data_IF_579280121410
#
_entry.id   IF_579280121410
#
_cell.length_a   1.000
_cell.length_b   1.000
_cell.length_c   1.000
_cell.angle_alpha   90.00
_cell.angle_beta   90.00
_cell.angle_gamma   90.00
#
_symmetry.space_group_name_H-M   'P 1'
#
loop_
_entity.id
_entity.type
_entity.pdbx_description
1 polymer ?
#
# COMPACT_ATOMS: atom_id res chain seq x y z
N UNK A 1 14.73 4.78 -14.19
CA UNK A 1 13.68 4.62 -13.35
C UNK A 1 13.29 6.32 -12.78
N UNK A 2 14.08 6.79 -12.77
CA UNK A 2 13.44 8.51 -12.06
C UNK A 2 12.30 9.25 -13.39
N UNK A 3 12.89 9.04 -14.50
CA UNK A 3 12.27 9.35 -15.82
C UNK A 3 11.03 8.72 -15.70
N UNK A 4 10.61 7.37 -15.22
CA UNK A 4 9.54 6.45 -15.41
C UNK A 4 8.34 7.01 -14.05
N UNK A 5 9.32 7.02 -13.12
CA UNK A 5 8.57 7.80 -11.92
C UNK A 5 7.99 8.83 -12.00
N UNK A 6 8.54 9.95 -12.45
CA UNK A 6 8.09 11.46 -12.92
C UNK A 6 6.89 11.48 -13.83
N UNK A 7 7.26 10.12 -14.92
CA UNK A 7 5.65 10.15 -15.67
C UNK A 7 4.79 9.23 -15.36
N UNK A 8 5.31 8.34 -14.30
CA UNK A 8 4.10 8.19 -13.57
C UNK A 8 3.08 9.05 -12.32
N UNK A 9 4.01 10.03 -12.13
CA UNK A 9 3.40 10.86 -11.34
C UNK A 9 2.67 12.02 -11.74
N UNK A 10 3.15 12.59 -13.04
CA UNK A 10 2.75 13.25 -14.10
C UNK A 10 1.04 12.65 -14.51
N UNK A 11 1.18 11.76 -15.27
CA UNK A 11 -0.27 10.63 -15.06
C UNK A 11 -1.10 10.38 -13.96
N UNK A 12 -0.35 10.66 -12.85
CA UNK A 12 -1.63 10.24 -11.81
C UNK A 12 -2.33 12.00 -12.00
N UNK A 13 -1.24 12.73 -11.73
CA UNK A 13 -2.05 14.26 -11.43
C UNK A 13 -2.78 14.65 -12.47
N UNK A 14 -2.36 14.54 -14.06
CA UNK A 14 -3.34 14.70 -15.29
C UNK A 14 -4.82 13.73 -15.21
N UNK A 15 -4.75 12.26 -14.62
CA UNK A 15 -5.50 12.02 -14.85
C UNK A 15 -6.39 11.89 -13.52
N UNK A 16 -6.29 12.45 -12.43
CA UNK A 16 -6.87 13.55 -11.48
C UNK A 16 -7.66 14.44 -12.01
N UNK A 17 -6.88 15.09 -12.65
CA UNK A 17 -7.50 16.90 -13.57
C UNK A 17 -8.74 16.05 -14.46
N UNK A 18 -8.49 14.71 -15.23
CA UNK A 18 -9.58 14.51 -15.91
C UNK A 18 -10.32 13.99 -16.10
N UNK A 19 -10.51 13.26 -14.89
CA UNK A 19 -11.60 12.17 -14.81
C UNK A 19 -12.57 12.91 -13.85
N UNK A 20 -13.83 12.65 -14.02
CA UNK A 20 -15.02 13.32 -13.92
C UNK A 20 -15.02 12.54 -12.36
N UNK A 21 -15.26 13.74 -11.57
CA UNK A 21 -15.85 13.44 -10.10
C UNK A 21 -17.27 12.18 -9.91
N UNK A 22 -17.15 11.32 -9.63
CA UNK A 22 -18.45 10.29 -9.26
C UNK A 22 -19.20 11.30 -8.54
N UNK A 23 -20.73 12.32 -8.84
CA UNK A 23 -21.58 12.70 -7.43
C UNK A 23 -21.76 11.76 -6.51
N UNK A 24 -21.69 12.91 -5.57
CA UNK A 24 -21.44 11.97 -4.13
C UNK A 24 -20.31 11.13 -3.67
N UNK A 25 -19.39 10.97 -4.22
CA UNK A 25 -18.03 10.43 -3.46
C UNK A 25 -17.60 11.76 -2.48
N UNK A 26 -17.19 11.24 -1.58
CA UNK A 26 -16.00 11.82 -0.64
C UNK A 26 -15.17 12.39 -0.53
N UNK A 27 -14.41 10.86 -1.62
CA UNK A 27 -12.92 10.95 -2.30
C UNK A 27 -12.90 11.36 -3.75
N UNK A 28 -12.03 11.60 -4.14
CA UNK A 28 -12.09 11.68 -5.88
C UNK A 28 -11.57 9.98 -6.37
N UNK A 29 -12.71 9.43 -7.31
CA UNK A 29 -12.15 8.30 -7.91
C UNK A 29 -11.33 7.90 -8.57
N UNK A 30 -10.31 9.10 -9.09
CA UNK A 30 -9.20 8.70 -9.82
C UNK A 30 -8.03 8.68 -8.89
N UNK A 31 -8.23 8.60 -7.55
CA UNK A 31 -7.58 8.48 -6.27
C UNK A 31 -6.96 7.58 -6.22
N UNK A 32 -8.28 6.27 -6.34
CA UNK A 32 -8.03 4.92 -5.85
C UNK A 32 -7.37 3.97 -7.11
N UNK A 33 -7.06 4.54 -7.90
CA UNK A 33 -5.78 3.06 -9.17
C UNK A 33 -4.92 4.08 -9.94
N UNK A 34 -4.90 5.35 -10.24
CA UNK A 34 -3.34 5.58 -10.58
C UNK A 34 -2.97 6.01 -9.47
N UNK A 35 -3.16 6.55 -8.52
CA UNK A 35 -2.07 6.66 -7.10
C UNK A 35 -1.24 5.19 -6.70
N UNK A 36 -1.89 4.07 -7.13
CA UNK A 36 -1.39 3.09 -6.47
C UNK A 36 -0.08 2.97 -7.21
N UNK A 37 0.15 3.09 -8.40
CA UNK A 37 0.92 2.75 -9.58
C UNK A 37 2.18 3.90 -9.04
N UNK A 38 1.50 4.89 -8.75
CA UNK A 38 2.98 5.96 -8.37
C UNK A 38 3.35 5.63 -7.24
N UNK A 39 2.95 5.30 -6.31
CA UNK A 39 3.04 4.59 -5.04
C UNK A 39 4.18 3.49 -5.39
N UNK A 40 3.65 2.26 -5.71
CA UNK A 40 4.33 1.38 -6.40
C UNK A 40 6.09 1.66 -6.79
N UNK A 41 5.73 3.19 -7.86
CA UNK A 41 6.93 3.25 -8.63
C UNK A 41 8.00 3.72 -7.52
N UNK A 42 7.64 4.60 -6.74
CA UNK A 42 8.15 5.01 -5.38
C UNK A 42 8.79 3.74 -4.71
N UNK A 43 8.34 3.03 -4.51
CA UNK A 43 8.97 1.76 -3.62
C UNK A 43 9.76 1.08 -4.73
N UNK A 44 10.00 0.90 -5.88
CA UNK A 44 10.24 0.38 -6.78
C UNK A 44 11.89 1.36 -6.67
N UNK A 45 11.25 2.66 -6.83
CA UNK A 45 12.46 3.42 -6.89
C UNK A 45 13.21 3.79 -5.56
N UNK A 46 13.34 3.71 -4.41
CA UNK A 46 13.38 3.64 -3.06
C UNK A 46 14.61 2.78 -3.05
N UNK A 47 13.88 1.60 -3.43
CA UNK A 47 14.83 0.26 -3.48
C UNK A 47 16.06 -0.08 -5.13
N UNK A 48 16.08 0.70 -5.82
CA UNK A 48 16.82 1.25 -6.57
C UNK A 48 17.74 1.76 -6.51
N UNK A 49 17.82 2.93 -5.65
CA UNK A 49 18.30 4.06 -4.97
C UNK A 49 18.64 3.62 -3.80
N UNK A 50 18.38 2.37 -2.68
CA UNK A 50 18.75 2.08 -1.41
C UNK A 50 20.59 2.88 -0.61
N UNK A 51 21.34 2.26 -1.96
CA UNK A 51 22.89 2.78 -1.59
C UNK A 51 22.86 4.28 -1.83
N UNK A 52 22.20 4.88 -2.33
CA UNK A 52 22.86 6.33 -2.19
C UNK A 52 21.43 7.09 -1.40
N UNK A 53 21.08 6.27 -0.30
CA UNK A 53 19.77 6.75 0.87
C UNK A 53 20.89 6.85 1.97
N UNK A 54 21.10 8.56 2.23
CA UNK A 54 21.41 8.61 3.33
C UNK A 54 20.80 8.20 4.74
N UNK A 55 21.50 6.91 5.77
CA UNK A 55 20.24 7.08 7.04
C UNK A 55 20.71 8.25 8.11
N UNK A 56 19.89 8.84 8.21
CA UNK A 56 19.82 9.80 9.42
C UNK A 56 19.25 9.23 10.89
N UNK A 57 18.70 9.93 11.71
CA UNK A 57 18.59 9.53 12.88
C UNK A 57 16.97 9.14 12.97
N UNK A 58 16.78 7.87 13.33
CA UNK A 58 15.93 6.69 13.49
C UNK A 58 14.86 7.54 14.01
N UNK A 59 14.72 8.52 14.91
CA UNK A 59 14.03 9.56 15.51
C UNK A 59 13.23 10.56 14.28
N UNK A 60 14.21 11.09 13.36
CA UNK A 60 13.69 12.02 13.00
C UNK A 60 13.10 10.90 11.23
N UNK A 61 13.45 10.08 11.32
CA UNK A 61 12.46 9.16 10.51
C UNK A 61 11.57 8.71 10.31
N UNK A 62 10.73 8.30 11.96
CA UNK A 62 9.88 8.20 12.38
C UNK A 62 8.96 9.17 12.57
N UNK A 63 9.52 10.23 12.81
CA UNK A 63 8.68 11.37 12.75
C UNK A 63 7.97 12.03 11.99
N UNK A 64 9.25 11.66 10.56
CA UNK A 64 9.04 11.94 9.20
C UNK A 64 8.22 11.03 8.32
N UNK A 65 7.89 9.77 8.91
CA UNK A 65 6.66 8.89 8.40
C UNK A 65 5.30 8.97 9.33
N UNK A 66 5.50 9.52 10.40
CA UNK A 66 4.05 9.69 11.08
C UNK A 66 3.68 11.22 10.82
N UNK A 67 4.63 12.40 10.61
CA UNK A 67 3.53 13.25 10.09
C UNK A 67 3.23 13.48 8.92
N UNK A 68 4.44 12.46 8.13
CA UNK A 68 3.14 11.96 6.66
C UNK A 68 2.08 11.63 6.26
N UNK A 69 2.12 10.68 7.29
CA UNK A 69 0.73 9.56 7.25
C UNK A 69 -0.28 10.59 8.10
N UNK A 70 -0.29 11.49 8.84
CA UNK A 70 -1.16 12.70 9.77
C UNK A 70 -1.82 13.53 8.58
N UNK A 71 -0.64 13.97 7.84
CA UNK A 71 -0.89 15.22 7.06
C UNK A 71 -1.40 14.32 5.63
N UNK A 72 -1.24 13.13 5.54
CA UNK A 72 -1.70 12.77 3.92
C UNK A 72 -3.28 12.57 4.67
N UNK A 73 -4.18 12.20 5.81
CA UNK A 73 -5.55 12.19 5.96
C UNK A 73 -6.17 13.39 6.31
N UNK A 74 -5.34 14.62 6.88
CA UNK A 74 -5.63 15.73 6.95
C UNK A 74 -5.24 16.55 5.37
N UNK A 75 -5.17 16.21 5.06
CA UNK A 75 -5.54 16.96 3.68
C UNK A 75 -6.69 16.45 2.90
N UNK A 76 -6.66 15.06 2.81
CA UNK A 76 -8.19 14.05 2.38
C UNK A 76 -9.23 14.92 3.21
N UNK A 77 -9.15 15.28 4.14
CA UNK A 77 -10.22 15.60 5.71
C UNK A 77 -10.59 17.09 5.11
N UNK A 78 -9.94 18.03 4.61
CA UNK A 78 -10.13 19.49 3.96
C UNK A 78 -10.80 18.80 2.69
N UNK A 79 -10.80 18.13 2.12
CA UNK A 79 -11.68 18.08 0.77
C UNK A 79 -12.65 17.20 0.65
N UNK A 80 -12.71 16.61 2.01
CA UNK A 80 -14.08 15.07 2.04
C UNK A 80 -14.96 16.16 1.83
N UNK A 81 -16.33 15.65 1.09
CA UNK A 81 -17.45 16.29 0.98
C UNK A 81 -17.44 17.76 1.06
N UNK A 82 -16.33 18.52 0.13
CA UNK A 82 -16.20 19.44 -0.78
C UNK A 82 -16.63 19.66 -2.29
N UNK A 83 -17.09 20.83 -3.02
CA UNK A 83 -17.01 20.91 -4.41
C UNK A 83 -15.99 22.06 -4.76
N UNK A 84 -15.59 22.42 -5.72
CA UNK A 84 -14.47 23.25 -6.49
C UNK A 84 -13.26 23.20 -6.05
N UNK A 85 -12.17 24.16 -5.85
CA UNK A 85 -11.31 24.27 -5.56
C UNK A 85 -10.59 23.23 -4.28
N UNK A 86 -11.33 23.05 -3.18
CA UNK A 86 -11.01 22.44 -2.11
C UNK A 86 -11.25 21.46 -2.21
N UNK A 87 -11.85 20.65 -3.40
CA UNK A 87 -11.98 19.14 -3.42
C UNK A 87 -10.38 18.76 -4.19
N UNK A 88 -10.29 19.55 -5.10
CA UNK A 88 -8.84 19.66 -6.16
C UNK A 88 -7.69 19.37 -5.19
N UNK A 89 -7.81 20.15 -3.95
CA UNK A 89 -6.58 20.34 -2.96
C UNK A 89 -6.36 18.65 -2.50
N UNK A 90 -7.50 17.74 -2.69
CA UNK A 90 -7.15 16.51 -2.80
C UNK A 90 -5.56 15.59 -3.34
N UNK A 91 -5.25 16.26 -4.50
CA UNK A 91 -3.82 16.20 -5.22
C UNK A 91 -2.97 16.20 -4.80
N UNK A 92 -2.81 17.13 -3.51
CA UNK A 92 -1.66 17.42 -3.01
C UNK A 92 -1.36 16.38 -2.08
N UNK A 93 -2.00 15.32 -1.55
CA UNK A 93 -2.29 14.48 -0.66
C UNK A 93 -1.41 13.11 -1.17
N UNK A 94 -0.55 13.24 -2.74
CA UNK A 94 0.16 12.49 -3.20
C UNK A 94 1.40 12.68 -2.61
N UNK A 95 1.85 13.96 -2.18
CA UNK A 95 3.25 14.28 -1.87
C UNK A 95 3.10 13.70 -0.40
N UNK A 96 2.37 13.81 0.64
CA UNK A 96 3.05 12.93 1.77
C UNK A 96 2.17 11.64 1.88
N UNK A 97 1.68 11.22 0.90
CA UNK A 97 1.66 9.50 0.86
C UNK A 97 3.35 9.03 0.08
N UNK A 98 4.02 9.39 -0.58
CA UNK A 98 5.08 9.52 -1.68
C UNK A 98 6.44 9.45 -0.62
N UNK A 99 5.97 10.65 0.32
CA UNK A 99 7.03 10.68 1.39
C UNK A 99 7.24 9.44 2.81
N UNK A 100 5.33 9.09 2.81
CA UNK A 100 5.33 8.21 3.91
C UNK A 100 6.23 6.85 3.15
N UNK A 101 5.92 6.69 1.67
CA UNK A 101 6.93 5.38 1.44
C UNK A 101 8.22 5.64 1.30
N UNK A 102 8.61 6.95 1.15
CA UNK A 102 10.20 7.25 1.92
C UNK A 102 10.93 6.58 2.94
N UNK A 103 9.94 7.32 3.86
CA UNK A 103 10.63 7.03 5.17
C UNK A 103 10.29 5.69 5.89
N UNK A 104 9.16 4.60 5.57
CA UNK A 104 8.73 3.35 5.50
C UNK A 104 9.93 3.03 5.46
N UNK A 105 10.21 2.91 3.70
CA UNK A 105 11.55 2.31 4.18
C UNK A 105 12.72 2.52 4.58
N UNK A 106 13.02 3.70 5.08
CA UNK A 106 14.16 4.39 5.93
C UNK A 106 14.08 3.26 7.19
N UNK A 107 13.01 3.61 8.24
CA UNK A 107 12.53 3.44 8.82
C UNK A 107 12.18 0.99 8.96
N UNK A 108 12.04 0.85 8.18
CA UNK A 108 12.21 -0.49 8.07
C UNK A 108 13.64 -0.89 8.07
N UNK A 109 14.73 0.09 7.09
CA UNK A 109 15.93 -0.92 7.16
C UNK A 109 17.12 -0.53 8.13
N UNK A 110 16.34 0.32 9.79
CA UNK A 110 16.87 0.09 10.78
C UNK A 110 17.42 -1.15 11.22
N UNK A 111 18.41 -1.66 12.03
CA UNK A 111 18.46 -2.95 12.92
C UNK A 111 17.82 -3.35 13.68
N UNK A 112 17.05 -2.21 14.39
CA UNK A 112 16.10 -2.87 15.14
C UNK A 112 14.82 -3.85 14.57
N UNK A 113 14.63 -3.12 13.50
CA UNK A 113 13.56 -3.94 12.39
C UNK A 113 13.85 -5.10 11.79
N UNK A 114 15.30 -5.25 11.70
CA UNK A 114 16.10 -6.75 11.57
C UNK A 114 15.94 -7.47 12.61
N UNK A 115 16.28 -7.30 13.75
CA UNK A 115 15.75 -7.36 14.82
C UNK A 115 14.90 -8.30 15.56
N UNK A 116 13.91 -7.64 15.03
CA UNK A 116 12.04 -7.43 15.16
C UNK A 116 11.75 -8.97 13.91
N UNK A 117 12.42 -8.62 12.68
CA UNK A 117 12.15 -9.85 11.90
C UNK A 117 13.10 -10.86 11.70
N UNK A 118 14.19 -10.89 12.84
CA UNK A 118 14.84 -11.81 13.53
C UNK A 118 14.04 -12.88 14.34
N UNK A 119 12.99 -12.85 15.11
CA UNK A 119 12.37 -13.36 15.84
C UNK A 119 11.36 -14.59 15.18
N UNK A 120 11.51 -15.66 15.20
CA UNK A 120 11.05 -16.43 14.57
C UNK A 120 9.48 -16.76 14.47
N UNK A 121 8.84 -16.24 15.10
CA UNK A 121 7.37 -16.03 14.77
C UNK A 121 6.82 -14.81 13.63
N UNK A 122 7.21 -13.50 14.40
CA UNK A 122 6.97 -12.47 13.89
C UNK A 122 7.63 -12.17 12.07
N UNK A 123 8.93 -13.05 11.64
CA UNK A 123 9.42 -13.02 10.86
C UNK A 123 8.99 -13.90 9.90
N UNK A 124 8.43 -14.86 10.23
CA UNK A 124 7.37 -16.13 9.41
C UNK A 124 6.18 -15.56 9.13
N UNK A 125 5.61 -14.38 10.09
CA UNK A 125 4.42 -14.06 9.74
C UNK A 125 4.81 -13.05 8.52
N UNK A 126 5.70 -12.14 8.85
CA UNK A 126 5.91 -10.88 7.68
C UNK A 126 6.27 -11.87 6.41
N UNK A 127 7.01 -12.54 6.39
CA UNK A 127 7.84 -13.08 4.89
C UNK A 127 6.06 -13.87 4.49
N UNK A 128 4.50 -15.09 5.48
CA UNK A 128 3.81 -15.03 4.80
C UNK A 128 3.02 -14.18 4.23
N UNK A 129 3.05 -12.92 4.76
CA UNK A 129 2.25 -11.98 4.44
C UNK A 129 2.81 -11.37 2.89
N UNK A 130 3.80 -11.11 3.10
CA UNK A 130 4.87 -10.55 1.58
C UNK A 130 4.72 -11.50 0.78
N UNK A 131 4.71 -13.07 0.68
CA UNK A 131 4.31 -14.07 -0.03
C UNK A 131 2.71 -13.93 -0.53
N UNK A 132 1.85 -13.24 -0.01
CA UNK A 132 0.74 -13.39 -0.32
C UNK A 132 0.25 -12.26 -0.76
N UNK A 133 1.00 -11.02 -1.03
CA UNK A 133 0.63 -9.40 -0.85
C UNK A 133 -0.03 -9.28 -2.16
N UNK A 134 0.07 -10.18 -3.38
CA UNK A 134 -0.59 -10.20 -4.60
C UNK A 134 -2.10 -11.04 -4.81
N UNK A 135 -2.52 -11.80 -4.16
CA UNK A 135 -3.03 -12.49 -3.33
C UNK A 135 -4.36 -11.96 -2.41
N UNK A 136 -3.49 -11.05 -1.39
CA UNK A 136 -4.02 -10.32 -0.80
C UNK A 136 -5.17 -9.11 -1.55
N UNK A 137 -4.32 -8.54 -2.45
CA UNK A 137 -4.37 -7.38 -3.08
C UNK A 137 -6.06 -7.79 -4.04
N UNK A 138 -5.84 -8.83 -4.12
CA UNK A 138 -6.89 -9.30 -5.27
C UNK A 138 -8.27 -9.33 -4.36
N UNK A 139 -8.48 -9.87 -3.88
CA UNK A 139 -9.60 -10.81 -2.55
C UNK A 139 -9.61 -9.65 -1.34
N UNK A 140 -9.19 -8.51 -1.52
CA UNK A 140 -9.36 -7.86 -0.53
C UNK A 140 -10.48 -6.69 -0.93
N UNK A 141 -10.75 -6.26 -2.00
CA UNK A 141 -11.98 -5.51 -2.43
C UNK A 141 -13.15 -6.17 -2.01
N UNK A 142 -13.05 -8.08 -2.25
CA UNK A 142 -14.11 -8.75 -2.21
C UNK A 142 -14.92 -8.88 -0.71
N UNK A 143 -13.47 -8.80 0.22
CA UNK A 143 -13.93 -9.24 1.31
C UNK A 143 -14.31 -8.03 2.57
N UNK A 144 -13.34 -6.90 2.19
CA UNK A 144 -14.35 -5.72 3.09
C UNK A 144 -15.27 -5.22 2.79
N UNK A 145 -16.23 -5.39 4.12
CA UNK A 145 -17.49 -4.96 4.22
C UNK A 145 -17.72 -4.48 5.47
N UNK A 146 -18.69 -3.26 5.49
CA UNK A 146 -18.85 -2.41 6.78
C UNK A 146 -19.85 -2.84 7.76
N UNK A 147 -20.15 -4.52 7.32
CA UNK A 147 -20.91 -4.87 8.46
C UNK A 147 -20.61 -5.10 9.53
N UNK A 148 -19.75 -5.12 9.66
CA UNK A 148 -18.37 -5.80 10.86
C UNK A 148 -18.05 -4.26 11.31
N UNK A 149 -18.33 -3.13 11.16
CA UNK A 149 -18.05 -1.85 12.47
C UNK A 149 -18.07 -1.84 13.39
N UNK A 150 -19.78 -2.42 13.88
CA UNK A 150 -20.00 -2.03 15.47
C UNK A 150 -19.05 -2.79 16.22
N UNK A 151 -18.06 -3.62 15.64
CA UNK A 151 -16.93 -4.57 16.31
C UNK A 151 -15.45 -4.00 16.17
N UNK A 152 -15.47 -2.36 16.25
CA UNK A 152 -14.10 -1.73 16.06
C UNK A 152 -13.77 -1.81 17.31
N UNK A 153 -12.24 -2.01 17.31
CA UNK A 153 -11.45 -2.32 16.92
C UNK A 153 -10.82 -3.85 15.96
N UNK A 154 -11.73 -4.43 16.84
CA UNK A 154 -11.49 -6.09 16.49
C UNK A 154 -11.73 -6.48 15.50
N UNK A 155 -12.92 -5.77 14.62
CA UNK A 155 -13.31 -6.06 12.96
C UNK A 155 -12.06 -6.20 11.92
N UNK A 156 -10.92 -4.78 12.36
CA UNK A 156 -9.98 -4.74 11.50
C UNK A 156 -9.02 -5.81 11.46
N UNK A 157 -8.43 -6.84 12.53
CA UNK A 157 -7.79 -8.35 13.12
C UNK A 157 -8.48 -9.04 12.18
N UNK A 158 -9.62 -9.10 12.34
CA UNK A 158 -11.02 -10.36 11.84
C UNK A 158 -10.66 -10.20 10.20
N UNK A 159 -11.37 -9.06 9.82
CA UNK A 159 -11.18 -8.85 8.31
C UNK A 159 -9.69 -9.07 7.46
N UNK A 160 -8.69 -9.01 8.07
CA UNK A 160 -7.45 -8.99 7.67
C UNK A 160 -7.21 -10.44 7.48
N UNK A 161 -7.56 -11.40 9.27
CA UNK A 161 -7.01 -12.75 9.24
C UNK A 161 -8.16 -13.33 8.24
N UNK A 162 -9.27 -12.82 8.06
CA UNK A 162 -10.10 -13.40 6.86
C UNK A 162 -9.65 -13.21 5.38
N UNK A 163 -9.27 -11.92 5.19
CA UNK A 163 -8.48 -11.87 3.92
C UNK A 163 -6.98 -12.78 3.40
N UNK A 164 -6.43 -13.07 4.38
CA UNK A 164 -5.25 -13.98 4.46
C UNK A 164 -5.56 -15.15 4.31
N UNK A 165 -6.44 -15.67 5.07
CA UNK A 165 -6.96 -16.87 4.77
C UNK A 165 -7.38 -17.39 3.13
N UNK A 166 -7.78 -16.13 2.18
CA UNK A 166 -8.78 -16.70 1.42
C UNK A 166 -7.61 -16.28 0.37
N UNK A 167 -6.75 -15.45 0.68
CA UNK A 167 -5.69 -14.98 -0.23
C UNK A 167 -4.61 -16.46 -0.26
N UNK A 168 -4.16 -17.12 0.63
CA UNK A 168 -3.44 -18.35 0.56
C UNK A 168 -4.14 -19.35 0.20
N UNK A 169 -5.69 -19.48 0.18
CA UNK A 169 -6.31 -20.38 -0.43
C UNK A 169 -6.19 -20.11 -2.11
N UNK A 170 -6.28 -19.14 -2.23
CA UNK A 170 -6.46 -18.09 -3.99
C UNK A 170 -5.02 -19.28 -4.31
N UNK A 171 -4.03 -18.85 -3.83
CA UNK A 171 -2.44 -19.12 -3.85
C UNK A 171 -2.25 -20.88 -3.85
N UNK A 172 -2.91 -21.07 -3.10
CA UNK A 172 -2.89 -23.06 -3.49
C UNK A 172 -3.45 -23.73 -4.54
N UNK A 173 -4.86 -22.79 -5.23
CA UNK A 173 -5.87 -22.84 -6.27
C UNK A 173 -4.82 -22.91 -7.50
N UNK A 174 -4.16 -21.78 -7.51
CA UNK A 174 -3.28 -21.04 -8.55
C UNK A 174 -2.05 -22.11 -8.90
N UNK A 175 -1.22 -22.44 -8.01
CA UNK A 175 -0.38 -23.30 -8.11
C UNK A 175 -1.02 -24.67 -8.13
N UNK A 176 -1.95 -25.28 -7.63
CA UNK A 176 -2.49 -26.64 -8.16
C UNK A 176 -3.01 -26.82 -9.65
N UNK A 177 -3.52 -25.51 -9.88
CA UNK A 177 -4.08 -25.54 -11.21
C UNK A 177 -3.02 -25.39 -12.32
N UNK A 178 -1.99 -24.59 -12.03
CA UNK A 178 -0.80 -24.39 -13.06
C UNK A 178 0.01 -25.70 -13.35
N UNK A 179 0.05 -26.36 -12.20
CA UNK A 179 0.56 -27.71 -12.01
C UNK A 179 -0.34 -28.93 -12.57
N UNK A 180 -1.36 -28.42 -12.92
CA UNK A 180 -1.94 -29.52 -13.97
C UNK A 180 -1.87 -29.32 -15.61
N UNK A 181 -1.50 -28.03 -15.68
CA UNK A 181 -1.19 -27.65 -16.94
C UNK A 181 0.71 -27.87 -17.55
N UNK A 182 1.22 -26.91 -16.43
CA UNK A 182 2.67 -27.87 -16.41
C UNK A 182 2.96 -28.92 -16.79
N UNK A 183 2.68 -29.83 -16.03
CA UNK A 183 3.29 -31.33 -16.22
C UNK A 183 4.41 -31.85 -15.01
N UNK A 184 4.70 -30.37 -15.05
CA UNK A 184 5.50 -29.95 -13.45
C UNK A 184 5.12 -30.28 -11.82
N UNK A 185 6.15 -30.85 -10.99
CA UNK A 185 5.43 -31.37 -9.52
C UNK A 185 5.20 -30.17 -8.62
N UNK A 186 4.20 -30.17 -8.39
CA UNK A 186 3.24 -29.47 -6.82
C UNK A 186 4.04 -28.74 -6.07
N UNK A 187 5.20 -27.27 -6.72
CA UNK A 187 5.62 -26.53 -5.72
C UNK A 187 5.10 -25.60 -5.24
N UNK A 188 4.58 -25.33 -3.70
CA UNK A 188 4.33 -24.11 -2.89
C UNK A 188 5.47 -23.18 -2.55
N UNK A 189 5.87 -22.50 -3.45
CA UNK A 189 7.20 -21.38 -2.69
C UNK A 189 6.34 -20.70 -2.03
N UNK A 190 6.07 -20.41 -0.59
CA UNK A 190 5.36 -19.32 0.26
C UNK A 190 6.79 -18.43 0.96
#
# INVERSE_FOLDING_TARGET
MLSLFGLAVACSVAYFFWMPVAEGSPFHTSFHFVCHFSIMMMGALVYVCRDRISMGHWVQDVCGMEISFVLYFLILAIGKNKTGWLYDVQVLALVPLHSFVYYGYKVASYKWTDWCLGKRFLGKGISLVAGLTLEIYIVQFMLITNKWNSVFPLNIVIVFAIICLAAYLLKVMTAAFLSLLSKDKFALEI
#
